data_IF_359011158389
#
_entry.id   IF_359011158389
#
_cell.length_a   1.000
_cell.length_b   1.000
_cell.length_c   1.000
_cell.angle_alpha   90.00
_cell.angle_beta   90.00
_cell.angle_gamma   90.00
#
_symmetry.space_group_name_H-M   'P 1'
#
loop_
_entity.id
_entity.type
_entity.pdbx_description
1 polymer ?
#
# COMPACT_ATOMS: atom_id res chain seq x y z
N UNK A 1 -5.61 -15.63 -1.23
CA UNK A 1 -4.38 -14.66 -0.97
C UNK A 1 -3.70 -14.69 0.14
N UNK A 2 -3.19 -14.24 0.24
CA UNK A 2 -2.07 -14.51 1.52
C UNK A 2 -2.95 -14.36 2.87
N UNK A 3 -3.84 -13.63 2.70
CA UNK A 3 -4.45 -13.64 4.37
C UNK A 3 -5.80 -14.36 3.90
N UNK A 4 -5.94 -15.63 3.19
CA UNK A 4 -7.06 -16.51 3.20
C UNK A 4 -6.45 -17.71 4.18
N UNK A 5 -5.47 -17.90 4.61
CA UNK A 5 -4.97 -19.03 5.36
C UNK A 5 -4.51 -18.59 7.31
N UNK A 6 -4.77 -16.60 7.48
CA UNK A 6 -4.27 -16.41 8.71
C UNK A 6 -4.61 -15.30 8.58
N UNK A 7 -5.61 -15.01 9.71
CA UNK A 7 -5.89 -13.64 10.03
C UNK A 7 -4.86 -12.66 10.53
N UNK A 8 -4.88 -11.54 9.86
CA UNK A 8 -3.76 -10.87 9.27
C UNK A 8 -3.95 -9.45 10.65
N UNK A 9 -4.86 -9.50 11.53
CA UNK A 9 -5.40 -9.08 12.53
C UNK A 9 -4.48 -9.40 13.92
N UNK A 10 -4.20 -10.57 13.89
CA UNK A 10 -3.46 -12.01 14.90
C UNK A 10 -2.32 -11.94 14.81
N UNK A 11 -1.89 -11.52 13.42
CA UNK A 11 -0.08 -11.80 12.93
C UNK A 11 0.29 -10.08 12.94
N UNK A 12 -0.14 -9.13 12.23
CA UNK A 12 -0.05 -7.74 11.97
C UNK A 12 -0.50 -6.62 13.04
N UNK A 13 -0.71 -6.17 13.61
CA UNK A 13 -1.36 -6.10 14.70
C UNK A 13 0.12 -5.61 16.37
N UNK A 14 -0.49 -3.76 16.00
CA UNK A 14 0.48 -3.38 17.38
C UNK A 14 0.29 -4.08 18.72
N UNK A 15 -0.85 -5.29 19.36
CA UNK A 15 -0.89 -5.50 20.56
C UNK A 15 0.23 -6.96 20.17
N UNK A 16 0.14 -7.78 18.55
CA UNK A 16 1.11 -8.69 18.32
C UNK A 16 2.25 -8.48 18.39
N UNK A 17 2.87 -7.39 18.29
CA UNK A 17 4.44 -6.82 18.13
C UNK A 17 4.75 -6.67 19.68
N UNK A 18 3.64 -6.22 20.86
CA UNK A 18 4.28 -5.94 21.72
C UNK A 18 3.64 -6.64 22.73
N UNK A 19 2.91 -7.87 22.85
CA UNK A 19 3.10 -9.19 23.09
C UNK A 19 4.07 -10.18 22.95
N UNK A 20 4.71 -10.34 22.02
CA UNK A 20 5.56 -11.53 21.65
C UNK A 20 6.23 -10.78 20.16
N UNK A 21 7.37 -10.04 20.45
CA UNK A 21 7.88 -9.26 19.06
C UNK A 21 8.61 -10.25 18.56
N UNK A 22 9.47 -11.57 19.36
CA UNK A 22 10.20 -12.36 18.68
C UNK A 22 9.07 -13.36 17.92
N UNK A 23 7.97 -13.60 18.03
CA UNK A 23 7.12 -14.34 17.59
C UNK A 23 6.39 -13.40 16.20
N UNK A 24 5.95 -12.38 16.49
CA UNK A 24 5.72 -11.27 15.53
C UNK A 24 6.88 -11.33 14.31
N UNK A 25 8.35 -10.88 14.67
CA UNK A 25 9.16 -10.56 13.57
C UNK A 25 9.21 -12.21 12.69
N UNK A 26 9.25 -13.06 13.91
CA UNK A 26 9.51 -14.68 13.02
C UNK A 26 8.82 -14.94 12.03
N UNK A 27 7.33 -14.88 12.10
CA UNK A 27 6.26 -14.92 11.63
C UNK A 27 6.22 -13.99 10.58
N UNK A 28 6.22 -12.65 10.56
CA UNK A 28 6.17 -11.85 9.81
C UNK A 28 7.24 -11.38 8.99
N UNK A 29 8.68 -12.25 8.79
CA UNK A 29 9.99 -12.20 8.17
C UNK A 29 9.53 -12.82 6.70
N UNK A 30 9.23 -13.63 6.69
CA UNK A 30 8.85 -14.48 5.39
C UNK A 30 7.83 -13.43 4.04
N UNK A 31 7.02 -12.93 5.02
CA UNK A 31 6.11 -11.67 4.06
C UNK A 31 6.29 -10.58 3.97
N UNK A 32 7.55 -10.15 4.77
CA UNK A 32 8.23 -8.90 4.76
C UNK A 32 9.43 -9.02 3.59
N UNK A 33 9.76 -10.56 3.56
CA UNK A 33 10.79 -10.40 2.53
C UNK A 33 10.21 -10.51 1.30
N UNK A 34 8.95 -11.24 1.35
CA UNK A 34 8.34 -11.45 -0.54
C UNK A 34 7.89 -10.28 -0.67
N UNK A 35 7.32 -9.41 0.15
CA UNK A 35 7.19 -8.11 -0.65
C UNK A 35 8.44 -7.12 -0.64
N UNK A 36 9.27 -7.02 0.05
CA UNK A 36 10.61 -6.61 -0.22
C UNK A 36 11.28 -6.35 -1.56
N UNK A 37 11.19 -8.00 -2.22
CA UNK A 37 11.45 -8.25 -3.38
C UNK A 37 11.11 -8.25 -4.32
N UNK A 38 9.64 -7.82 -4.54
CA UNK A 38 8.59 -8.22 -5.52
C UNK A 38 9.22 -7.01 -6.26
N UNK A 39 9.02 -7.12 -7.80
CA UNK A 39 9.03 -6.08 -9.07
C UNK A 39 7.70 -5.44 -8.93
N UNK A 40 8.01 -4.83 -9.88
CA UNK A 40 6.57 -3.71 -10.55
C UNK A 40 6.44 -4.94 -11.51
N UNK A 41 4.64 -4.44 -11.65
CA UNK A 41 3.68 -5.15 -12.67
C UNK A 41 3.58 -4.15 -13.52
N UNK A 42 2.91 -4.54 -14.61
CA UNK A 42 2.21 -3.25 -15.68
C UNK A 42 1.02 -2.65 -15.02
N UNK A 43 0.43 -2.92 -14.02
CA UNK A 43 -0.77 -1.65 -13.16
C UNK A 43 0.57 -0.98 -13.17
N UNK A 44 1.42 -1.31 -12.32
CA UNK A 44 2.34 0.06 -11.92
C UNK A 44 2.85 0.88 -12.69
N UNK A 45 3.69 0.46 -13.93
CA UNK A 45 4.19 0.81 -14.68
C UNK A 45 2.49 1.95 -15.57
N UNK A 46 1.68 0.80 -15.60
CA UNK A 46 0.55 1.97 -16.32
C UNK A 46 0.18 2.90 -15.77
N UNK A 47 -0.01 3.23 -14.25
CA UNK A 47 -0.16 4.38 -13.12
C UNK A 47 0.66 5.25 -13.88
N UNK A 48 2.07 4.84 -13.24
CA UNK A 48 3.28 5.69 -13.40
C UNK A 48 3.08 6.48 -15.28
N UNK A 49 2.71 5.64 -15.97
CA UNK A 49 2.48 6.30 -17.08
C UNK A 49 1.64 7.76 -17.43
N UNK A 50 0.36 7.11 -16.65
CA UNK A 50 -0.85 8.24 -16.75
C UNK A 50 -0.96 9.53 -15.95
N UNK A 51 0.36 9.41 -14.82
CA UNK A 51 0.51 10.42 -13.85
C UNK A 51 1.59 11.03 -14.80
N UNK A 52 2.91 10.92 -15.70
CA UNK A 52 3.94 11.35 -16.14
C UNK A 52 3.09 11.77 -17.58
N UNK A 53 1.87 11.28 -17.60
CA UNK A 53 0.84 11.97 -18.58
C UNK A 53 0.21 13.50 -18.73
N UNK A 54 0.13 13.37 -16.97
CA UNK A 54 -0.76 14.20 -16.33
C UNK A 54 -2.24 14.02 -16.28
N UNK A 55 -2.28 12.53 -16.43
CA UNK A 55 -4.18 12.33 -16.47
C UNK A 55 -4.75 11.72 -15.22
N UNK A 56 -3.49 11.55 -14.43
CA UNK A 56 -3.60 11.18 -12.61
C UNK A 56 -2.70 12.24 -12.19
N UNK A 57 -2.96 12.39 -10.92
CA UNK A 57 -2.73 13.89 -10.26
C UNK A 57 -1.50 12.92 -9.26
N UNK A 58 -1.73 11.93 -8.81
CA UNK A 58 -0.86 10.90 -7.72
C UNK A 58 -2.04 9.55 -7.55
N UNK A 59 -0.81 8.81 -6.63
CA UNK A 59 -1.76 7.59 -6.10
C UNK A 59 -1.55 7.99 -4.66
N UNK A 60 -2.93 6.79 -4.07
CA UNK A 60 -2.78 6.53 -2.65
C UNK A 60 -3.12 5.30 -2.80
N UNK A 61 -2.07 5.00 -2.16
CA UNK A 61 -1.44 3.55 -1.69
C UNK A 61 -1.76 3.05 -0.22
N UNK A 62 -2.60 1.55 -0.31
CA UNK A 62 -2.74 0.57 1.18
C UNK A 62 -1.33 -0.20 1.13
N UNK A 63 -0.46 -0.55 0.20
CA UNK A 63 0.81 -1.90 0.18
C UNK A 63 2.06 -0.59 0.60
N UNK A 64 2.49 -1.45 0.93
CA UNK A 64 3.62 -1.64 1.63
C UNK A 64 4.70 -1.91 1.48
N UNK A 65 4.42 -2.02 -0.34
CA UNK A 65 5.85 -2.72 -0.97
C UNK A 65 6.68 -1.63 -1.81
N UNK A 66 6.77 -0.53 -2.09
CA UNK A 66 6.93 0.57 -2.70
C UNK A 66 7.31 0.25 -4.52
N UNK A 67 6.41 -0.29 -4.71
CA UNK A 67 6.59 -1.08 -6.24
C UNK A 67 5.82 0.09 -7.18
N UNK A 68 5.03 1.16 -6.59
CA UNK A 68 4.59 2.31 -7.30
C UNK A 68 5.43 3.22 -7.73
N UNK A 69 6.83 3.51 -6.74
CA UNK A 69 8.11 4.40 -6.56
C UNK A 69 8.96 3.68 -7.36
N UNK A 70 9.22 2.17 -7.66
CA UNK A 70 9.95 1.28 -8.31
C UNK A 70 9.57 1.44 -9.62
N UNK A 71 8.31 1.59 -10.04
CA UNK A 71 7.45 1.74 -11.72
C UNK A 71 7.31 3.25 -12.15
N UNK A 72 8.07 4.11 -11.55
CA UNK A 72 8.35 5.40 -11.62
C UNK A 72 7.47 6.56 -10.96
N UNK A 73 6.73 6.39 -10.76
CA UNK A 73 5.38 7.26 -9.69
C UNK A 73 5.84 8.13 -8.56
N UNK A 74 5.66 9.15 -8.75
CA UNK A 74 6.41 10.39 -8.02
C UNK A 74 5.65 10.96 -7.01
N UNK A 75 4.25 10.94 -7.12
CA UNK A 75 3.28 11.40 -6.24
C UNK A 75 2.69 10.67 -5.32
N UNK A 76 3.09 10.24 -4.17
CA UNK A 76 2.53 8.51 -3.90
C UNK A 76 2.35 8.90 -2.41
N UNK A 77 1.25 8.84 -2.09
CA UNK A 77 0.78 8.54 -0.11
C UNK A 77 0.47 7.28 0.01
N UNK A 78 1.72 6.72 0.79
CA UNK A 78 1.43 5.41 1.55
C UNK A 78 0.87 5.61 2.95
N UNK A 79 -0.38 5.33 2.86
CA UNK A 79 -1.26 5.35 3.78
C UNK A 79 -0.79 4.21 5.12
N UNK A 80 -0.52 2.84 4.55
CA UNK A 80 -0.07 2.22 5.73
C UNK A 80 1.36 1.62 5.66
N UNK A 81 1.75 2.76 5.42
CA UNK A 81 3.52 3.01 5.75
C UNK A 81 4.04 2.72 4.74
N UNK A 82 5.43 1.89 5.13
CA UNK A 82 6.27 1.26 4.03
C UNK A 82 7.15 -0.11 4.64
N UNK A 83 7.60 -0.73 3.58
CA UNK A 83 8.63 -1.84 3.97
C UNK A 83 10.32 -1.56 4.40
N UNK A 84 10.60 -0.10 3.68
CA UNK A 84 11.69 0.39 3.69
C UNK A 84 12.97 0.49 4.58
N UNK A 85 11.99 0.71 6.09
CA UNK A 85 12.77 1.08 7.28
C UNK A 85 12.30 0.50 8.13
N UNK A 86 12.71 0.31 9.44
CA UNK A 86 12.25 0.33 11.23
C UNK A 86 12.87 1.20 11.50
N UNK A 87 12.20 1.62 13.01
CA UNK A 87 12.73 2.64 14.15
C UNK A 87 12.57 1.94 15.43
N UNK A 88 13.26 2.10 16.27
CA UNK A 88 13.24 1.91 17.78
C UNK A 88 12.53 2.44 18.38
N UNK A 89 11.10 2.32 18.91
CA UNK A 89 10.52 3.36 19.76
C UNK A 89 10.96 3.89 20.63
N UNK A 90 11.99 3.26 21.44
CA UNK A 90 13.16 3.59 22.85
C UNK A 90 13.85 4.87 22.33
N UNK A 91 14.55 4.54 21.29
CA UNK A 91 15.43 6.04 21.28
C UNK A 91 15.81 6.55 19.69
N UNK A 92 14.62 6.61 19.20
CA UNK A 92 14.32 6.98 17.85
C UNK A 92 15.10 6.61 16.89
N UNK A 93 15.79 5.64 16.83
CA UNK A 93 16.98 5.48 15.75
C UNK A 93 16.26 4.46 14.72
N UNK A 94 16.19 5.02 13.63
CA UNK A 94 16.42 4.05 12.59
C UNK A 94 17.22 3.30 11.49
N UNK A 95 16.59 2.30 10.97
CA UNK A 95 17.63 1.33 10.21
C UNK A 95 16.56 0.67 9.36
N UNK A 96 18.18 0.32 7.60
CA UNK A 96 17.31 -0.27 6.55
C UNK A 96 16.36 -1.74 7.00
N UNK A 97 15.19 -1.69 6.54
CA UNK A 97 14.45 -3.17 6.77
C UNK A 97 14.96 -4.59 6.65
N UNK A 98 16.19 -4.02 5.73
CA UNK A 98 16.66 -5.65 4.57
C UNK A 98 17.98 -5.99 5.80
N UNK A 99 18.50 -5.39 6.36
CA UNK A 99 19.26 -5.97 7.47
C UNK A 99 18.46 -6.46 8.23
N UNK A 100 17.62 -6.52 8.83
CA UNK A 100 16.59 -6.89 9.95
C UNK A 100 16.50 -8.20 9.25
N UNK A 101 15.68 -8.09 8.30
CA UNK A 101 15.09 -9.58 7.51
C UNK A 101 16.24 -10.73 8.02
N UNK A 102 17.20 -9.96 7.41
CA UNK A 102 18.53 -10.89 7.40
C UNK A 102 18.78 -11.59 8.58
N UNK A 103 18.69 -10.83 10.10
CA UNK A 103 19.23 -11.32 11.36
C UNK A 103 17.84 -11.86 11.55
N UNK A 104 17.06 -12.01 11.71
CA UNK A 104 15.54 -12.57 11.72
C UNK A 104 15.83 -13.70 11.33
N UNK A 105 15.91 -14.01 10.03
CA UNK A 105 16.41 -15.00 9.48
C UNK A 105 17.09 -16.28 9.71
N UNK A 106 18.19 -15.56 10.49
CA UNK A 106 19.48 -15.97 11.18
C UNK A 106 19.06 -16.65 12.92
N UNK A 107 17.88 -16.53 12.80
CA UNK A 107 17.38 -16.72 14.16
C UNK A 107 17.07 -15.51 15.45
N UNK A 108 17.79 -14.66 14.99
CA UNK A 108 18.20 -13.42 15.71
C UNK A 108 17.03 -12.65 16.06
N UNK A 109 15.83 -13.01 16.68
CA UNK A 109 14.70 -12.91 16.65
C UNK A 109 13.47 -12.49 18.18
N UNK A 110 13.64 -11.28 18.79
CA UNK A 110 13.42 -9.70 17.50
C UNK A 110 14.81 -9.22 17.34
N UNK A 111 15.02 -8.40 16.69
CA UNK A 111 16.12 -7.60 16.21
C UNK A 111 15.83 -6.52 16.81
N UNK A 112 16.93 -6.27 17.82
CA UNK A 112 17.26 -5.06 18.84
C UNK A 112 18.48 -3.72 18.58
N UNK A 113 17.89 -2.45 18.59
CA UNK A 113 18.46 -1.67 18.78
C UNK A 113 19.87 -1.80 20.27
N UNK A 114 20.91 -0.58 19.83
CA UNK A 114 21.89 -0.97 20.62
C UNK A 114 21.14 -0.35 22.01
N UNK A 115 20.12 0.35 22.23
CA UNK A 115 19.36 0.98 23.10
C UNK A 115 18.95 -0.20 24.31
N UNK A 116 19.21 -1.75 23.84
CA UNK A 116 18.12 -2.59 24.16
C UNK A 116 16.39 -2.57 23.85
N UNK A 117 16.05 -1.88 23.00
CA UNK A 117 15.02 -1.57 22.25
C UNK A 117 14.42 -3.06 21.25
N UNK A 118 13.14 -2.80 20.88
CA UNK A 118 12.67 -3.71 19.81
C UNK A 118 12.56 -2.70 18.59
N UNK A 119 13.41 -3.17 17.11
CA UNK A 119 12.64 -2.41 16.61
C UNK A 119 11.22 -2.74 15.82
N UNK A 120 10.64 -1.81 15.13
CA UNK A 120 9.37 -1.89 14.73
C UNK A 120 9.72 -1.26 13.03
N UNK A 121 8.47 -2.24 12.31
CA UNK A 121 9.00 -1.98 10.67
C UNK A 121 7.81 -0.40 10.67
N UNK A 122 8.22 0.49 9.53
CA UNK A 122 8.04 1.36 9.50
C UNK A 122 6.62 1.34 8.85
N UNK A 123 5.76 0.06 8.96
CA UNK A 123 4.61 -0.18 8.48
C UNK A 123 2.99 0.21 9.64
N UNK A 124 2.35 0.88 8.92
CA UNK A 124 0.69 0.68 9.97
C UNK A 124 0.45 -1.02 9.79
N UNK A 125 0.58 -1.35 11.67
CA UNK A 125 -0.79 -2.49 11.72
C UNK A 125 -1.57 -2.09 12.60
N UNK A 126 -2.50 -3.05 12.29
CA UNK A 126 -4.02 -2.92 13.18
C UNK A 126 -3.40 -2.41 14.63
N UNK A 127 -4.29 -1.35 15.13
CA UNK A 127 -4.78 -0.60 15.75
C UNK A 127 -4.02 0.53 16.06
N UNK A 128 -2.65 0.98 14.99
CA UNK A 128 -2.27 1.90 14.53
C UNK A 128 -2.82 2.92 14.17
N UNK A 129 -2.63 4.74 14.41
CA UNK A 129 -3.42 5.42 14.32
C UNK A 129 -2.73 5.70 12.60
N UNK A 130 -3.41 5.87 11.58
CA UNK A 130 -3.03 6.32 10.24
C UNK A 130 -2.45 7.42 10.15
N UNK A 131 -1.29 7.58 9.28
CA UNK A 131 0.10 8.99 8.88
C UNK A 131 -0.52 9.80 8.70
N UNK A 132 0.02 11.20 8.41
CA UNK A 132 -0.72 12.44 7.92
C UNK A 132 -1.15 12.17 6.56
N UNK A 133 0.05 11.38 5.66
CA UNK A 133 -0.60 10.82 4.38
C UNK A 133 -1.89 10.30 4.06
N UNK A 134 -2.81 9.88 4.97
CA UNK A 134 -4.17 9.73 5.12
C UNK A 134 -5.11 11.17 5.14
N UNK A 135 -4.58 12.16 6.07
CA UNK A 135 -5.14 13.37 6.01
C UNK A 135 -5.10 14.01 4.47
N UNK A 136 -3.97 14.25 3.97
CA UNK A 136 -3.87 14.87 2.19
C UNK A 136 -4.83 13.89 1.61
N UNK A 137 -4.46 12.33 1.64
CA UNK A 137 -5.26 11.51 0.54
C UNK A 137 -6.65 12.14 0.94
N UNK A 138 -6.87 12.48 2.12
CA UNK A 138 -8.90 12.51 2.53
C UNK A 138 -8.75 13.82 1.78
N UNK A 139 -7.56 14.99 1.76
CA UNK A 139 -8.41 16.42 1.00
C UNK A 139 -7.78 16.40 -0.52
N UNK A 140 -7.35 15.01 -1.02
CA UNK A 140 -7.00 14.53 -2.34
C UNK A 140 -8.27 14.70 -2.89
N UNK A 141 -9.13 13.41 -2.41
CA UNK A 141 -10.34 12.92 -2.64
C UNK A 141 -11.39 14.11 -2.28
N UNK A 142 -11.47 14.87 -1.47
CA UNK A 142 -12.25 15.73 -1.62
C UNK A 142 -12.78 16.84 -3.02
N UNK A 143 -11.62 16.74 -3.47
CA UNK A 143 -11.23 18.22 -4.64
C UNK A 143 -11.07 17.45 -5.59
N UNK A 144 -10.51 16.05 -5.75
CA UNK A 144 -10.82 15.32 -7.14
C UNK A 144 -12.32 14.99 -8.24
N UNK A 145 -11.84 15.16 -9.72
CA UNK A 145 -12.92 15.43 -10.46
C UNK A 145 -13.43 13.81 -10.77
N UNK A 146 -12.31 12.80 -10.10
CA UNK A 146 -12.38 11.42 -10.43
C UNK A 146 -11.21 10.47 -9.36
N UNK A 147 -12.33 9.58 -8.33
CA UNK A 147 -11.21 8.55 -7.60
C UNK A 147 -10.98 7.44 -8.30
N UNK A 148 -10.31 6.86 -9.09
CA UNK A 148 -10.01 5.07 -9.49
C UNK A 148 -9.81 4.54 -9.04
N UNK A 149 -10.51 3.83 -7.87
CA UNK A 149 -10.22 2.49 -7.45
C UNK A 149 -9.25 1.53 -8.09
N UNK A 150 -8.28 1.19 -7.73
CA UNK A 150 -7.95 -0.26 -8.52
C UNK A 150 -7.22 -1.42 -7.39
N UNK A 151 -7.40 -2.49 -7.58
CA UNK A 151 -7.33 -3.70 -7.16
C UNK A 151 -7.60 -3.79 -5.33
N UNK A 152 -8.70 -2.94 -4.67
CA UNK A 152 -9.02 -3.23 -3.38
C UNK A 152 -10.16 -3.45 -3.23
N UNK A 153 -10.54 -4.38 -1.68
CA UNK A 153 -12.25 -4.44 -1.94
C UNK A 153 -12.60 -3.21 -1.11
N UNK A 154 -12.57 -2.44 -0.40
CA UNK A 154 -13.18 -1.16 0.39
C UNK A 154 -13.50 -1.76 1.46
N UNK A 155 -13.39 -2.92 2.00
CA UNK A 155 -13.70 -2.92 3.19
C UNK A 155 -13.19 -2.69 4.45
N UNK A 156 -11.88 -2.13 4.24
CA UNK A 156 -11.15 -1.70 5.27
C UNK A 156 -11.34 -0.39 5.86
N UNK A 157 -11.89 0.28 6.77
CA UNK A 157 -12.01 1.60 7.39
C UNK A 157 -10.27 1.98 7.90
N UNK A 158 -10.08 2.99 7.76
CA UNK A 158 -10.48 4.50 7.45
C UNK A 158 -10.70 4.94 5.90
N UNK A 159 -9.22 3.93 5.11
CA UNK A 159 -8.96 4.23 3.32
C UNK A 159 -10.66 4.05 2.62
N UNK A 160 -10.92 2.85 2.92
CA UNK A 160 -12.39 3.03 2.17
C UNK A 160 -13.73 4.47 2.61
N UNK A 161 -13.26 5.19 3.40
CA UNK A 161 -14.24 6.75 3.26
C UNK A 161 -13.52 7.71 2.67
N UNK A 162 -12.43 7.62 1.49
CA UNK A 162 -12.22 8.07 0.75
C UNK A 162 -12.60 8.10 -0.63
N UNK A 163 -13.86 7.05 -0.76
CA UNK A 163 -15.07 6.41 -1.85
C UNK A 163 -15.99 7.66 -1.91
N UNK A 164 -16.62 7.83 -0.48
CA UNK A 164 -18.33 8.59 -0.16
C UNK A 164 -17.64 10.32 -0.27
N UNK A 165 -16.06 10.65 -0.21
CA UNK A 165 -15.39 11.98 -0.33
C UNK A 165 -15.54 12.19 -1.25
N UNK A 166 -15.61 11.21 -2.63
CA UNK A 166 -14.21 12.05 -3.78
C UNK A 166 -16.28 12.24 -4.58
N UNK A 167 -16.04 12.98 -5.57
CA UNK A 167 -17.33 13.66 -6.36
C UNK A 167 -17.79 12.25 -7.63
N UNK A 168 -16.73 11.80 -7.96
CA UNK A 168 -17.48 10.76 -8.33
C UNK A 168 -16.23 9.24 -8.51
N UNK A 169 -16.58 8.18 -8.77
CA UNK A 169 -16.12 6.95 -8.94
C UNK A 169 -16.07 5.75 -10.09
N UNK A 170 -14.76 5.30 -10.18
CA UNK A 170 -14.41 4.19 -11.20
C UNK A 170 -13.97 3.30 -10.40
N UNK A 171 -14.04 1.97 -10.38
CA UNK A 171 -13.44 0.73 -10.14
C UNK A 171 -12.84 0.14 -11.34
N UNK A 172 -11.81 -0.81 -10.61
CA UNK A 172 -10.98 -1.79 -11.50
C UNK A 172 -10.79 -2.76 -10.05
N UNK A 173 -11.42 -3.90 -10.07
CA UNK A 173 -11.22 -4.63 -9.65
C UNK A 173 -11.68 -6.27 -10.30
N UNK A 174 -10.89 -7.18 -9.20
CA UNK A 174 -11.32 -8.68 -9.93
C UNK A 174 -12.35 -9.08 -9.22
N UNK A 175 -12.52 -8.67 -7.67
CA UNK A 175 -13.72 -9.04 -7.28
C UNK A 175 -14.56 -7.86 -7.18
N UNK A 176 -16.05 -8.10 -6.63
CA UNK A 176 -16.60 -7.30 -5.38
C UNK A 176 -15.99 -6.33 -4.88
N UNK A 177 -16.76 -5.15 -4.48
CA UNK A 177 -16.44 -3.62 -3.29
C UNK A 177 -17.74 -3.88 -3.01
N UNK A 178 -17.44 -3.38 -1.22
CA UNK A 178 -18.40 -2.43 -0.79
C UNK A 178 -18.71 -0.95 -1.45
N UNK A 179 -18.28 -0.88 -2.03
CA UNK A 179 -18.61 0.10 -3.24
C UNK A 179 -19.04 0.21 -4.32
N UNK A 180 -19.76 -1.23 -4.94
CA UNK A 180 -19.83 -1.15 -6.39
C UNK A 180 -21.07 -0.26 -6.63
N UNK A 181 -21.82 -0.21 -6.05
CA UNK A 181 -23.04 0.87 -6.36
C UNK A 181 -22.59 1.87 -6.31
N UNK A 182 -22.29 2.15 -6.10
CA UNK A 182 -21.44 4.29 -6.06
C UNK A 182 -20.53 4.26 -7.34
N UNK A 183 -20.05 3.28 -7.86
CA UNK A 183 -19.39 3.46 -9.13
C UNK A 183 -20.27 3.78 -10.49
N UNK A 184 -19.55 5.08 -10.91
CA UNK A 184 -19.78 5.46 -12.52
C UNK A 184 -19.46 4.77 -13.54
N UNK A 185 -18.34 4.08 -13.39
CA UNK A 185 -17.68 3.33 -14.43
C UNK A 185 -16.99 1.96 -13.39
N UNK A 186 -17.02 0.80 -13.36
CA UNK A 186 -16.78 -0.92 -12.87
C UNK A 186 -16.50 -1.45 -13.34
N UNK A 187 -15.18 -1.63 -14.26
CA UNK A 187 -14.65 -3.05 -14.94
C UNK A 187 -14.34 -4.10 -13.97
N UNK A 188 -14.77 -4.58 -14.38
CA UNK A 188 -13.88 -6.57 -13.66
C UNK A 188 -13.11 -7.04 -14.26
N UNK A 189 -11.82 -7.38 -14.07
CA UNK A 189 -10.93 -7.91 -14.49
C UNK A 189 -9.04 -7.33 -13.83
N UNK A 190 -8.60 -7.88 -14.69
CA UNK A 190 -6.91 -7.77 -14.39
C UNK A 190 -6.38 -6.27 -14.51
N UNK A 191 -6.46 -5.92 -13.53
CA UNK A 191 -6.16 -4.59 -13.31
C UNK A 191 -4.80 -3.79 -14.15
N UNK A 192 -3.93 -4.76 -14.19
CA UNK A 192 -2.66 -4.38 -15.64
C UNK A 192 -2.94 -4.51 -16.99
N UNK A 193 -4.09 -5.39 -17.06
CA UNK A 193 -4.22 -5.41 -18.42
C UNK A 193 -5.06 -4.45 -18.83
N UNK A 194 -6.49 -4.11 -18.15
CA UNK A 194 -7.21 -3.14 -18.02
C UNK A 194 -6.83 -1.92 -17.99
N UNK A 195 -5.64 -1.19 -17.32
CA UNK A 195 -4.69 -0.37 -17.45
C UNK A 195 -4.10 0.53 -18.44
N UNK A 196 -3.41 -1.09 -18.82
CA UNK A 196 -2.13 -0.71 -20.28
C UNK A 196 -2.75 -0.70 -21.23
N UNK A 197 -4.13 -1.21 -21.25
CA UNK A 197 -5.00 -0.55 -22.77
C UNK A 197 -6.00 1.04 -22.55
N UNK A 198 -5.99 0.98 -21.43
CA UNK A 198 -6.23 2.86 -21.06
C UNK A 198 -5.47 3.74 -21.44
N UNK A 199 -4.25 3.34 -21.09
CA UNK A 199 -2.85 4.39 -21.42
C UNK A 199 -3.07 4.22 -22.71
N UNK A 200 -3.18 3.35 -23.60
CA UNK A 200 -3.17 3.24 -24.96
C UNK A 200 -4.15 3.84 -25.48
N UNK A 201 -5.37 4.29 -25.38
CA UNK A 201 -6.60 4.73 -25.48
C UNK A 201 -6.07 6.31 -25.22
N UNK A 202 -5.49 6.68 -23.84
CA UNK A 202 -5.41 7.76 -23.73
C UNK A 202 -4.27 8.79 -24.36
N UNK A 203 -3.38 7.84 -25.21
CA UNK A 203 -2.47 8.21 -25.96
C UNK A 203 -2.74 8.25 -26.95
N UNK A 204 -3.60 7.73 -27.57
CA UNK A 204 -4.39 7.55 -29.51
C UNK A 204 -5.33 8.70 -29.03
N UNK A 205 -5.77 9.43 -27.93
CA UNK A 205 -7.05 10.62 -28.09
C UNK A 205 -6.01 11.72 -27.54
N UNK A 206 -5.05 12.15 -27.45
CA UNK A 206 -3.85 12.84 -27.00
C UNK A 206 -3.20 13.35 -28.98
N UNK A 207 -3.77 11.79 -29.77
CA UNK A 207 -3.00 12.26 -31.01
C UNK A 207 -3.92 12.73 -32.00
N UNK A 208 -4.80 12.75 -31.87
CA UNK A 208 -5.54 13.95 -32.76
C UNK A 208 -6.05 15.04 -32.71
N UNK A 209 -5.77 15.72 -34.01
CA UNK A 209 -5.96 17.42 -33.99
C UNK A 209 -6.46 18.23 -33.94
#
# INVERSE_FOLDING_TARGET
GLWSQMDPMELLSRSALSRNPANFWTRSEPIFREMSTAQPNPCHYALARLEEKGLIRGIVTQNIDSLHQLAGSKSVLEVHGHLRSAHCPGCGAHTDMRPLLDQVAKGDSPPRCSCGGVFRPDVVLFEDPLPDAFHVAWQWARVCDLLLVVGSSLEVAPVCWLVPAASRLAIINMGETQCDDMAEVLIRGKAGEILTDLVKEAEGLQRQP
#
